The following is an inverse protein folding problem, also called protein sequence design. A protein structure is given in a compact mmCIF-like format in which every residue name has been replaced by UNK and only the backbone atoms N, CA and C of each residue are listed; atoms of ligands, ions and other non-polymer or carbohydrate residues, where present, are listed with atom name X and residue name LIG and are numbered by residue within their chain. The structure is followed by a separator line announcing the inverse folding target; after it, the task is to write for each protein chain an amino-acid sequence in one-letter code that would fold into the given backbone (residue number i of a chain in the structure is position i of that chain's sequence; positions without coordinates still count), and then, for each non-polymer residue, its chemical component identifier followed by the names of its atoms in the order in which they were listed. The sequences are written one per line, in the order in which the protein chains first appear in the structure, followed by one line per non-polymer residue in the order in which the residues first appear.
data_IF_641445578977
#
_entry.id   IF_641445578977
#
_cell.length_a   1.000
_cell.length_b   1.000
_cell.length_c   1.000
_cell.angle_alpha   90.00
_cell.angle_beta   90.00
_cell.angle_gamma   90.00
#
_symmetry.space_group_name_H-M   'P 1'
#
loop_
_entity.id
_entity.type
_entity.pdbx_description
1 polymer ?
#
# COMPACT_ATOMS: atom_id res chain seq x y z
N UNK A 1 2.52 -30.12 -8.25
CA UNK A 1 1.84 -29.06 -9.00
C UNK A 1 2.09 -28.25 -7.93
N UNK A 2 2.84 -26.73 -7.54
CA UNK A 2 2.83 -25.95 -6.83
C UNK A 2 1.59 -24.96 -6.80
N UNK A 3 0.65 -25.55 -5.94
CA UNK A 3 -0.24 -24.40 -5.64
C UNK A 3 0.26 -23.35 -4.97
N UNK A 4 -0.13 -22.08 -5.58
CA UNK A 4 -0.12 -20.77 -5.08
C UNK A 4 -0.73 -20.17 -4.65
N UNK A 5 -0.87 -19.87 -3.12
CA UNK A 5 -1.54 -18.76 -2.92
C UNK A 5 -1.36 -17.40 -3.18
N UNK A 6 -2.60 -16.67 -3.54
CA UNK A 6 -2.28 -15.35 -4.10
C UNK A 6 -3.48 -14.27 -3.30
N UNK A 7 -2.45 -12.65 -3.20
CA UNK A 7 -4.01 -11.97 -2.48
C UNK A 7 -3.99 -11.22 -3.59
N UNK A 8 -5.38 -10.71 -4.35
CA UNK A 8 -5.54 -10.40 -5.10
C UNK A 8 -6.19 -8.52 -5.15
N UNK A 9 -5.16 -7.45 -5.30
CA UNK A 9 -5.26 -6.21 -4.77
C UNK A 9 -5.76 -5.80 -5.86
N UNK A 10 -6.63 -4.21 -5.64
CA UNK A 10 -6.66 -3.10 -7.03
C UNK A 10 -5.81 -1.81 -6.99
N UNK A 11 -5.05 -1.61 -7.48
CA UNK A 11 -4.20 -0.14 -7.32
C UNK A 11 -4.49 0.32 -9.04
N UNK A 12 -4.79 1.57 -8.71
CA UNK A 12 -5.73 2.68 -9.92
C UNK A 12 -6.32 1.82 -10.71
N UNK A 13 -7.28 1.47 -10.52
CA UNK A 13 -8.47 0.82 -11.36
C UNK A 13 -7.63 -0.53 -12.04
N UNK A 14 -6.08 -0.98 -11.62
CA UNK A 14 -5.53 -1.99 -12.00
C UNK A 14 -5.92 -3.43 -11.13
N UNK A 15 -6.10 -4.40 -11.50
CA UNK A 15 -6.08 -5.73 -10.59
C UNK A 15 -4.69 -6.23 -10.87
N UNK A 16 -4.15 -6.71 -9.21
CA UNK A 16 -2.86 -6.76 -9.09
C UNK A 16 -3.26 -8.21 -8.53
N UNK A 17 -1.93 -9.34 -8.57
CA UNK A 17 -1.83 -10.17 -7.63
C UNK A 17 -0.29 -9.79 -7.09
N UNK A 18 -0.47 -10.57 -5.86
CA UNK A 18 0.67 -10.54 -4.73
C UNK A 18 0.70 -12.19 -4.25
N UNK A 19 2.12 -12.46 -4.01
CA UNK A 19 2.00 -13.62 -3.15
C UNK A 19 1.51 -13.58 -1.56
N UNK A 20 0.82 -14.62 -1.53
CA UNK A 20 -0.13 -14.59 -0.24
C UNK A 20 1.55 -14.86 0.81
N UNK A 21 2.54 -15.57 0.62
CA UNK A 21 3.51 -15.66 1.47
C UNK A 21 4.38 -13.97 1.65
N UNK A 22 4.36 -13.43 0.74
CA UNK A 22 5.15 -12.10 1.41
C UNK A 22 3.76 -10.75 1.52
N UNK A 23 2.57 -11.22 2.12
CA UNK A 23 1.62 -10.66 2.71
C UNK A 23 1.47 -10.42 3.65
N UNK A 24 2.15 -9.66 5.17
CA UNK A 24 2.18 -10.41 6.37
C UNK A 24 0.74 -10.02 6.73
N UNK A 25 -0.17 -9.27 6.63
CA UNK A 25 -1.18 -8.64 6.66
C UNK A 25 -1.79 -7.61 5.76
N UNK A 26 -3.50 -8.01 5.90
CA UNK A 26 -4.32 -6.96 5.08
C UNK A 26 -5.45 -6.02 6.24
N UNK A 27 -4.76 -4.99 6.48
CA UNK A 27 -5.53 -4.13 7.41
C UNK A 27 -6.17 -2.70 6.76
N UNK A 28 -6.91 -2.24 7.62
CA UNK A 28 -7.39 -0.86 7.30
C UNK A 28 -6.05 -0.03 7.78
N UNK A 29 -5.69 1.14 7.54
CA UNK A 29 -4.76 2.28 7.52
C UNK A 29 -5.52 3.27 8.38
N UNK A 30 -4.55 3.36 9.19
CA UNK A 30 -5.13 4.50 10.68
C UNK A 30 -4.27 5.74 10.02
N UNK A 31 -4.09 6.65 11.07
CA UNK A 31 -3.66 7.71 10.60
C UNK A 31 -2.32 7.75 9.80
N UNK A 32 -1.99 8.32 9.37
CA UNK A 32 -0.94 8.31 8.71
C UNK A 32 0.12 9.60 8.77
N UNK A 33 1.02 9.59 9.55
CA UNK A 33 1.82 10.28 9.96
C UNK A 33 2.77 11.12 8.54
N UNK A 34 2.56 12.06 8.22
CA UNK A 34 3.81 12.82 6.94
C UNK A 34 5.33 12.68 7.48
N UNK A 35 6.52 12.30 6.47
CA UNK A 35 7.70 12.31 6.80
C UNK A 35 8.16 13.32 6.52
N UNK A 36 8.79 14.50 7.10
CA UNK A 36 9.65 15.79 6.16
C UNK A 36 10.60 15.22 5.09
N UNK A 37 10.81 16.07 3.92
CA UNK A 37 11.85 15.82 2.89
C UNK A 37 11.63 14.03 2.16
N UNK A 38 10.66 13.13 2.78
CA UNK A 38 10.44 12.10 1.97
C UNK A 38 10.27 11.93 0.15
N UNK A 39 10.74 11.33 -0.52
CA UNK A 39 10.01 11.32 -1.99
C UNK A 39 8.27 11.62 -1.85
N UNK A 40 8.11 11.95 -2.80
CA UNK A 40 6.18 11.89 -2.90
C UNK A 40 5.53 10.84 -2.87
N UNK A 41 5.96 9.50 -3.43
CA UNK A 41 5.59 8.28 -3.35
C UNK A 41 5.52 7.52 -1.34
N UNK A 42 5.75 8.26 -0.52
CA UNK A 42 5.66 8.27 0.89
C UNK A 42 4.56 8.88 1.24
N UNK A 43 4.22 8.38 1.59
CA UNK A 43 2.78 8.99 2.23
C UNK A 43 2.87 9.51 3.55
N UNK A 44 3.94 8.32 4.21
CA UNK A 44 4.11 8.94 5.73
C UNK A 44 4.84 7.63 6.41
N UNK A 45 4.51 7.57 7.89
CA UNK A 45 4.44 6.77 9.06
C UNK A 45 3.10 6.19 9.35
N UNK A 46 2.70 4.99 9.88
CA UNK A 46 1.72 4.49 10.36
C UNK A 46 2.13 3.32 11.46
N UNK A 47 1.54 3.75 12.56
CA UNK A 47 1.60 2.55 13.90
C UNK A 47 0.48 1.16 13.95
N UNK A 48 1.04 0.23 13.74
CA UNK A 48 0.80 -1.05 13.57
C UNK A 48 0.90 -2.13 14.89
N UNK A 49 0.40 -1.97 16.12
CA UNK A 49 0.60 -2.94 17.07
C UNK A 49 2.30 -2.45 18.04
N UNK A 50 2.24 -1.10 17.91
CA UNK A 50 3.77 -0.68 18.65
C UNK A 50 5.02 -0.80 17.61
N UNK A 51 4.62 -1.02 16.46
CA UNK A 51 5.79 -1.49 15.24
C UNK A 51 4.85 -0.11 14.28
N UNK A 52 6.43 0.42 13.70
CA UNK A 52 6.20 1.95 12.68
C UNK A 52 6.19 0.95 11.13
N UNK A 53 5.51 1.18 10.64
CA UNK A 53 5.40 0.99 9.05
C UNK A 53 5.07 2.54 8.14
N UNK A 54 6.04 2.16 7.39
CA UNK A 54 5.90 3.02 6.23
C UNK A 54 4.87 3.21 5.20
N UNK A 55 4.15 3.85 5.07
CA UNK A 55 2.87 4.04 3.82
C UNK A 55 3.62 4.48 2.77
N UNK A 56 3.61 4.16 1.71
CA UNK A 56 4.20 3.87 0.35
C UNK A 56 2.44 3.91 -0.28
N UNK A 57 1.81 5.37 -1.09
CA UNK A 57 1.55 5.43 -2.09
C UNK A 57 1.59 4.85 -3.15
N UNK A 58 1.40 3.70 -3.74
CA UNK A 58 1.50 2.69 -4.70
C UNK A 58 0.88 3.48 -6.35
N UNK A 59 0.14 4.71 -5.96
CA UNK A 59 -0.26 5.21 -7.62
C UNK A 59 1.16 6.31 -7.66
N UNK A 60 1.48 7.08 -6.67
CA UNK A 60 3.20 7.21 -7.03
C UNK A 60 3.72 6.94 -7.06
N UNK A 61 4.01 5.57 -6.14
CA UNK A 61 5.16 4.94 -6.67
C UNK A 61 5.67 4.17 -7.82
N UNK A 62 4.17 4.35 -8.40
CA UNK A 62 3.98 3.42 -10.05
C UNK A 62 4.05 4.40 -11.32
N UNK A 63 4.40 6.36 -10.48
CA UNK A 63 3.97 7.36 -11.19
C UNK A 63 2.80 7.63 -12.16
N UNK A 64 1.51 6.86 -11.34
CA UNK A 64 0.36 7.37 -11.29
C UNK A 64 -0.02 8.54 -11.10
N UNK A 65 -1.14 9.31 -11.50
CA UNK A 65 -1.74 10.44 -10.57
C UNK A 65 -2.64 10.09 -9.44
N UNK A 66 -2.12 10.38 -7.94
CA UNK A 66 -3.43 10.31 -7.25
C UNK A 66 -4.75 10.83 -7.33
N UNK A 67 -5.07 11.94 -7.64
CA UNK A 67 -6.35 12.38 -7.63
C UNK A 67 -7.50 11.75 -8.76
N UNK A 68 -6.50 10.78 -9.71
CA UNK A 68 -7.69 10.15 -11.17
C UNK A 68 -8.10 8.81 -10.05
N UNK A 69 -7.60 9.03 -8.99
CA UNK A 69 -7.90 7.00 -8.07
C UNK A 69 -7.87 7.16 -6.92
N UNK A 70 -8.80 7.81 -6.38
CA UNK A 70 -9.40 7.65 -4.77
C UNK A 70 -8.98 6.24 -4.36
N UNK A 71 -8.51 5.95 -3.54
CA UNK A 71 -8.40 5.01 -2.30
C UNK A 71 -9.68 4.65 -2.07
N UNK A 72 -10.55 3.48 -1.94
CA UNK A 72 -11.45 3.19 -1.22
C UNK A 72 -11.20 3.94 0.04
N UNK A 73 -12.40 4.64 1.31
CA UNK A 73 -12.36 5.12 1.87
C UNK A 73 -12.37 4.23 3.72
#
# INVERSE_FOLDING_TARGET
MTNQLLVIVQIAGRRCALSALDVKSVIEIGTVTPIPRAPAHIAGITALRSQALTVIDCRLALGLVQHAWPTDA
#
